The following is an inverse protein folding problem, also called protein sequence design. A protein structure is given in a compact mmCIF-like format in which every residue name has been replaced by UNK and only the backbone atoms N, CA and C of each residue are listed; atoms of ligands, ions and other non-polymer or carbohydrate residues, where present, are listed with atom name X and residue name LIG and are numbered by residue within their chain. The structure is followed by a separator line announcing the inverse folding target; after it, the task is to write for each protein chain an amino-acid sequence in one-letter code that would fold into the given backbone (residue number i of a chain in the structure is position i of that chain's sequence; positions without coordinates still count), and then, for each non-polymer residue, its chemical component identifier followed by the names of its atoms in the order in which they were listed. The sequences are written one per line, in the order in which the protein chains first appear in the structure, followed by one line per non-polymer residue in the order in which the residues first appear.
data_IF_128732132328
#
_entry.id   IF_128732132328
#
_cell.length_a   1.000
_cell.length_b   1.000
_cell.length_c   1.000
_cell.angle_alpha   90.00
_cell.angle_beta   90.00
_cell.angle_gamma   90.00
#
_symmetry.space_group_name_H-M   'P 1'
#
loop_
_entity.id
_entity.type
_entity.pdbx_description
1 polymer ?
#
# COMPACT_ATOMS: atom_id res chain seq x y z
N UNK A 1 -15.23 -1.38 -14.62
CA UNK A 1 -16.29 -1.59 -14.87
C UNK A 1 -17.33 -1.31 -13.76
N UNK A 2 -18.67 -1.31 -13.13
CA UNK A 2 -19.47 -1.15 -12.35
C UNK A 2 -18.77 -2.19 -11.42
N UNK A 3 -18.62 -1.64 -10.28
CA UNK A 3 -18.86 -2.79 -9.08
C UNK A 3 -19.65 -3.86 -9.12
N UNK A 4 -19.42 -5.40 -8.76
CA UNK A 4 -20.49 -6.14 -8.36
C UNK A 4 -21.62 -5.65 -7.82
N UNK A 5 -22.54 -5.54 -7.61
CA UNK A 5 -23.83 -5.52 -6.40
C UNK A 5 -23.31 -5.67 -5.15
N UNK A 6 -22.92 -6.65 -4.77
CA UNK A 6 -22.78 -7.34 -3.64
C UNK A 6 -21.42 -6.08 -3.23
N UNK A 7 -20.81 -5.83 -3.43
CA UNK A 7 -19.79 -4.85 -3.30
C UNK A 7 -20.06 -3.31 -2.91
N UNK A 8 -21.28 -3.21 -3.94
CA UNK A 8 -21.61 -1.73 -3.76
C UNK A 8 -22.74 -1.84 -1.83
N UNK A 9 -23.68 -3.03 -2.32
CA UNK A 9 -24.76 -3.08 -1.42
C UNK A 9 -23.89 -2.95 0.11
N UNK A 10 -22.51 -3.41 0.26
CA UNK A 10 -21.80 -4.07 1.71
C UNK A 10 -21.14 -2.49 1.94
N UNK A 11 -21.31 -1.83 0.67
CA UNK A 11 -20.22 -0.20 0.79
C UNK A 11 -21.42 0.97 1.63
N UNK A 12 -22.63 0.67 1.13
CA UNK A 12 -23.70 1.00 1.94
C UNK A 12 -24.06 0.95 2.98
N UNK A 13 -24.09 -0.27 3.33
CA UNK A 13 -23.81 -0.88 4.93
C UNK A 13 -22.62 -0.17 5.75
N UNK A 14 -21.62 -0.69 5.40
CA UNK A 14 -20.33 0.25 6.07
C UNK A 14 -20.94 1.55 6.68
N UNK A 15 -20.90 2.11 6.08
CA UNK A 15 -20.99 3.86 5.83
C UNK A 15 -22.09 4.11 7.27
N UNK A 16 -23.41 2.87 7.48
CA UNK A 16 -24.25 3.36 8.47
C UNK A 16 -24.28 1.94 9.66
N UNK A 17 -23.00 1.60 9.66
CA UNK A 17 -23.10 0.73 10.67
C UNK A 17 -23.50 1.26 11.98
N UNK A 18 -24.38 0.49 13.10
CA UNK A 18 -24.67 0.85 14.35
C UNK A 18 -24.01 0.60 15.65
N UNK A 19 -23.13 -0.48 15.67
CA UNK A 19 -22.30 -0.97 16.52
C UNK A 19 -21.04 -1.89 15.97
N UNK A 20 -19.97 -2.07 17.11
CA UNK A 20 -18.48 -2.55 17.02
C UNK A 20 -18.80 -4.12 16.43
N UNK A 21 -20.12 -4.77 16.56
CA UNK A 21 -20.48 -5.86 16.62
C UNK A 21 -20.82 -5.92 15.13
N UNK A 22 -21.47 -5.39 14.65
CA UNK A 22 -21.80 -5.06 13.32
C UNK A 22 -20.93 -4.49 12.35
N UNK A 23 -19.46 -3.77 12.99
CA UNK A 23 -18.29 -3.51 12.17
C UNK A 23 -17.61 -4.78 11.74
N UNK A 24 -17.36 -5.97 13.22
CA UNK A 24 -16.64 -7.08 12.82
C UNK A 24 -17.54 -7.60 11.61
N UNK A 25 -18.59 -8.14 11.73
CA UNK A 25 -19.18 -8.65 10.39
C UNK A 25 -19.24 -8.18 9.25
N UNK A 26 -19.36 -6.56 9.19
CA UNK A 26 -19.34 -6.11 7.91
C UNK A 26 -18.11 -6.60 7.39
N UNK A 27 -16.50 -6.10 8.09
CA UNK A 27 -15.30 -6.59 7.79
C UNK A 27 -15.14 -7.95 7.52
N UNK A 28 -15.53 -8.50 8.52
CA UNK A 28 -15.38 -10.28 8.39
C UNK A 28 -16.00 -10.48 6.37
N UNK A 29 -17.25 -9.92 6.27
CA UNK A 29 -18.33 -10.08 4.85
C UNK A 29 -17.23 -9.28 3.74
N UNK A 30 -16.81 -8.21 4.21
CA UNK A 30 -15.43 -7.70 3.12
C UNK A 30 -14.75 -8.86 2.72
N UNK A 31 -13.90 -9.05 3.69
CA UNK A 31 -12.89 -10.68 3.30
C UNK A 31 -13.45 -11.59 2.32
N UNK A 32 -14.85 -11.82 2.73
CA UNK A 32 -15.67 -13.07 1.91
C UNK A 32 -15.76 -12.99 0.15
N UNK A 33 -16.21 -11.38 0.23
CA UNK A 33 -16.47 -10.75 -1.00
C UNK A 33 -15.11 -10.49 -1.66
N UNK A 34 -13.73 -9.99 -1.11
CA UNK A 34 -12.94 -10.12 -1.69
C UNK A 34 -12.12 -11.35 -2.38
N UNK A 35 -12.22 -12.27 -1.34
CA UNK A 35 -11.67 -13.64 -1.70
C UNK A 35 -12.63 -14.02 -3.21
N UNK A 36 -13.95 -13.81 -3.24
CA UNK A 36 -14.93 -14.45 -4.45
C UNK A 36 -14.92 -13.59 -5.30
N UNK A 37 -14.28 -11.86 -5.38
CA UNK A 37 -13.96 -11.61 -6.67
C UNK A 37 -12.80 -11.12 -7.04
N UNK A 38 -11.95 -12.29 -6.45
CA UNK A 38 -10.68 -12.97 -7.02
C UNK A 38 -10.67 -13.68 -8.40
N UNK A 39 -11.61 -14.94 -7.35
CA UNK A 39 -11.82 -15.91 -8.16
C UNK A 39 -12.49 -15.56 -9.20
N UNK A 40 -13.43 -14.36 -9.69
CA UNK A 40 -13.99 -14.23 -10.27
C UNK A 40 -12.70 -12.96 -11.62
N UNK A 41 -11.88 -12.89 -11.23
CA UNK A 41 -10.53 -12.04 -11.83
C UNK A 41 -11.09 -10.40 -12.40
N UNK A 42 -11.83 -10.08 -11.42
CA UNK A 42 -12.13 -8.72 -11.04
C UNK A 42 -10.23 -8.13 -10.97
N UNK A 43 -10.34 -6.93 -11.04
CA UNK A 43 -9.37 -5.62 -11.10
C UNK A 43 -9.00 -5.55 -9.49
N UNK A 44 -7.92 -5.78 -9.14
CA UNK A 44 -7.05 -6.05 -8.07
C UNK A 44 -6.94 -4.56 -7.54
N UNK A 45 -6.72 -3.38 -8.14
CA UNK A 45 -6.61 -2.42 -7.66
C UNK A 45 -8.23 -1.71 -7.55
N UNK A 46 -8.79 -2.19 -7.84
CA UNK A 46 -10.10 -1.28 -8.07
C UNK A 46 -10.90 -2.17 -6.41
N UNK A 47 -10.23 -3.12 -6.44
CA UNK A 47 -10.70 -4.25 -5.43
C UNK A 47 -10.16 -3.58 -3.69
N UNK A 48 -8.73 -3.33 -3.81
CA UNK A 48 -7.95 -2.67 -3.02
C UNK A 48 -8.16 -1.20 -2.06
N UNK A 49 -8.94 -0.29 -3.80
CA UNK A 49 -9.51 0.99 -3.29
C UNK A 49 -10.93 0.49 -2.76
N UNK A 50 -11.52 -0.18 -3.31
CA UNK A 50 -13.49 -0.76 -2.54
C UNK A 50 -13.12 -1.25 -0.92
N UNK A 51 -12.11 -2.28 -0.85
CA UNK A 51 -11.92 -2.83 0.57
C UNK A 51 -11.15 -1.36 1.63
N UNK A 52 -10.23 -0.46 0.99
CA UNK A 52 -9.63 1.06 1.83
C UNK A 52 -10.97 1.77 2.28
N UNK A 53 -11.86 1.68 1.36
CA UNK A 53 -13.30 2.58 1.58
C UNK A 53 -14.07 1.77 2.61
N UNK A 54 -14.08 0.55 2.63
CA UNK A 54 -15.04 -0.27 3.33
C UNK A 54 -14.40 0.10 4.98
N UNK A 55 -13.13 0.11 5.22
CA UNK A 55 -12.67 0.52 6.73
C UNK A 55 -12.51 1.59 6.65
N UNK A 56 -12.52 2.65 6.27
CA UNK A 56 -12.71 4.51 6.06
C UNK A 56 -14.07 4.43 6.93
N UNK A 57 -15.06 3.91 5.74
CA UNK A 57 -16.71 4.01 6.49
C UNK A 57 -17.08 3.43 7.63
N UNK A 58 -16.35 1.93 7.66
CA UNK A 58 -16.75 1.34 8.89
C UNK A 58 -15.99 2.21 10.56
N UNK A 59 -15.08 2.84 9.84
CA UNK A 59 -14.16 3.44 11.18
C UNK A 59 -15.04 4.68 11.56
N UNK A 60 -15.59 5.87 10.44
CA UNK A 60 -16.37 6.77 10.56
C UNK A 60 -17.63 6.56 10.69
N UNK A 61 -18.25 5.17 10.96
CA UNK A 61 -19.91 4.63 10.87
C UNK A 61 -20.43 5.29 12.33
N UNK A 62 -21.34 5.35 12.31
CA UNK A 62 -21.79 5.89 14.05
C UNK A 62 -21.55 4.77 15.27
N UNK A 63 -21.37 3.37 14.20
CA UNK A 63 -21.16 2.25 15.96
C UNK A 63 -19.96 2.01 15.97
N UNK A 64 -18.65 2.86 15.63
CA UNK A 64 -17.19 2.68 15.83
C UNK A 64 -16.73 4.26 16.45
N UNK A 65 -17.58 5.31 14.81
CA UNK A 65 -17.39 6.32 15.55
C UNK A 65 -15.72 7.25 16.39
N UNK A 66 -14.60 6.54 15.64
CA UNK A 66 -13.41 6.47 15.89
C UNK A 66 -12.77 8.40 15.77
N UNK A 67 -12.60 8.35 16.96
CA UNK A 67 -11.83 10.34 16.77
C UNK A 67 -10.20 10.03 15.79
N UNK A 68 -9.64 8.58 15.61
CA UNK A 68 -8.46 8.77 15.35
C UNK A 68 -8.37 9.15 13.18
N UNK A 69 -7.25 9.51 13.22
CA UNK A 69 -7.31 9.76 11.76
C UNK A 69 -6.09 8.89 11.03
N UNK A 70 -7.22 8.10 10.32
CA UNK A 70 -6.41 6.98 9.50
C UNK A 70 -5.17 7.59 8.39
N UNK A 71 -3.91 6.40 8.53
CA UNK A 71 -2.73 6.53 7.87
C UNK A 71 -2.37 5.25 7.37
N UNK A 72 -1.24 5.54 6.64
CA UNK A 72 -0.95 4.53 5.06
C UNK A 72 -2.03 4.03 4.66
N UNK A 73 -1.77 2.57 4.43
CA UNK A 73 -2.45 1.76 3.26
C UNK A 73 -3.96 2.18 3.07
N UNK A 74 -4.64 2.11 4.13
CA UNK A 74 -6.00 2.58 4.11
C UNK A 74 -6.78 3.92 4.10
N UNK A 75 -6.12 5.31 4.60
CA UNK A 75 -6.09 6.75 3.95
C UNK A 75 -5.42 6.78 2.62
N UNK A 76 -4.53 5.58 2.16
CA UNK A 76 -4.26 6.27 0.85
C UNK A 76 -5.55 5.52 -0.55
N UNK A 77 -5.92 4.39 0.25
CA UNK A 77 -7.01 4.03 -0.53
C UNK A 77 -6.36 2.79 -1.55
N UNK A 78 -5.40 2.23 -0.61
CA UNK A 78 -4.53 1.38 -1.55
C UNK A 78 -4.67 0.14 -0.60
N UNK A 79 -5.37 -0.21 0.59
CA UNK A 79 -4.99 -1.55 1.40
C UNK A 79 -5.68 -2.68 0.65
N UNK A 80 -4.78 -3.49 1.18
CA UNK A 80 -5.72 -4.62 1.07
C UNK A 80 -5.44 -5.57 2.71
N UNK A 81 -6.03 -6.82 2.55
CA UNK A 81 -6.21 -7.51 4.14
C UNK A 81 -4.69 -7.82 4.62
N UNK A 82 -3.82 -8.09 3.96
CA UNK A 82 -2.17 -8.95 4.63
C UNK A 82 -2.14 -7.65 4.98
N UNK A 83 -2.28 -6.12 4.25
CA UNK A 83 -1.31 -4.85 5.11
C UNK A 83 -2.21 -4.36 6.67
N UNK A 84 -1.37 -3.92 7.33
CA UNK A 84 -1.51 -3.32 8.42
C UNK A 84 -2.49 -1.85 8.57
N UNK A 85 -3.56 -2.19 8.93
CA UNK A 85 -4.36 -0.73 9.22
C UNK A 85 -3.74 -0.02 10.28
N UNK A 86 -3.49 1.38 9.89
CA UNK A 86 -2.65 2.27 10.49
C UNK A 86 -3.15 3.52 11.27
N UNK A 87 -3.02 4.28 12.30
CA UNK A 87 -3.77 5.52 12.16
C UNK A 87 -3.49 6.04 13.69
N UNK A 88 -3.18 7.46 13.39
CA UNK A 88 -2.85 8.79 14.24
C UNK A 88 -3.71 9.21 15.34
N UNK A 89 -3.72 9.17 16.63
CA UNK A 89 -4.43 8.85 17.94
C UNK A 89 -4.69 7.83 18.37
N UNK A 90 -5.30 8.10 19.39
CA UNK A 90 -6.01 6.43 20.06
C UNK A 90 -7.31 6.29 20.01
N UNK A 91 -7.61 4.98 20.17
CA UNK A 91 -9.00 4.49 20.03
C UNK A 91 -8.36 2.82 20.51
N UNK A 92 -8.90 2.60 21.88
CA UNK A 92 -8.38 1.47 22.21
C UNK A 92 -8.88 0.03 21.86
N UNK A 93 -10.33 0.37 21.24
CA UNK A 93 -11.13 -0.70 20.59
C UNK A 93 -10.44 -0.96 19.16
N UNK A 94 -10.67 0.18 18.08
CA UNK A 94 -10.01 -0.20 17.19
C UNK A 94 -9.09 -1.52 16.60
N UNK A 95 -8.61 -2.07 17.70
CA UNK A 95 -7.49 -2.84 17.54
C UNK A 95 -8.05 -4.24 17.44
N UNK A 96 -9.21 -4.42 18.40
CA UNK A 96 -10.09 -5.28 18.80
C UNK A 96 -11.04 -6.01 17.48
N UNK A 97 -11.75 -4.35 17.11
CA UNK A 97 -12.42 -4.62 16.70
C UNK A 97 -11.80 -5.28 14.98
N UNK A 98 -10.66 -4.51 14.58
CA UNK A 98 -9.81 -5.59 13.65
C UNK A 98 -8.93 -6.83 13.71
N UNK A 99 -8.43 -6.81 14.44
CA UNK A 99 -8.04 -8.36 15.06
C UNK A 99 -9.01 -9.67 15.39
N UNK A 100 -10.18 -9.34 15.77
CA UNK A 100 -11.80 -10.18 15.71
C UNK A 100 -11.72 -11.04 14.66
N UNK A 101 -11.42 -10.27 13.32
CA UNK A 101 -11.62 -10.44 11.99
C UNK A 101 -9.78 -11.11 10.90
N UNK A 102 -9.02 -11.03 11.85
CA UNK A 102 -7.82 -11.58 11.34
C UNK A 102 -7.20 -10.19 10.52
N UNK A 103 -7.39 -9.56 10.78
CA UNK A 103 -7.23 -7.98 10.31
C UNK A 103 -6.00 -7.54 11.17
N UNK A 104 -4.94 -7.02 10.74
CA UNK A 104 -4.20 -6.41 11.79
C UNK A 104 -4.21 -4.80 11.21
N UNK A 105 -4.37 -4.19 13.00
CA UNK A 105 -5.07 -3.18 13.00
C UNK A 105 -3.54 -2.36 14.12
N UNK A 106 -2.88 -1.12 13.94
CA UNK A 106 -2.35 -1.22 15.32
C UNK A 106 -2.37 1.03 15.08
N UNK A 107 -1.87 1.57 16.21
CA UNK A 107 -1.26 2.80 16.15
C UNK A 107 -0.31 3.18 15.78
N UNK A 108 -0.02 4.20 14.57
CA UNK A 108 1.05 4.54 13.86
C UNK A 108 1.84 5.64 14.98
N UNK A 109 3.34 5.31 14.60
CA UNK A 109 4.21 6.22 15.11
C UNK A 109 4.20 7.54 14.23
N UNK A 110 4.19 8.29 14.99
CA UNK A 110 4.18 9.92 14.31
C UNK A 110 5.11 10.41 13.86
N UNK A 111 4.87 10.54 12.33
CA UNK A 111 6.62 10.49 11.60
C UNK A 111 5.49 11.63 10.19
N UNK A 112 6.57 11.90 9.41
CA UNK A 112 6.50 12.51 8.34
C UNK A 112 5.69 11.97 7.27
N UNK A 113 6.07 10.53 7.37
CA UNK A 113 5.24 9.94 6.49
C UNK A 113 3.78 9.36 6.92
N UNK A 114 3.51 9.24 8.32
CA UNK A 114 2.37 8.84 8.53
C UNK A 114 1.26 10.19 8.81
N UNK A 115 2.15 11.28 9.13
CA UNK A 115 1.39 12.54 8.43
C UNK A 115 1.40 13.04 7.29
N UNK A 116 1.74 12.64 6.27
CA UNK A 116 1.52 12.94 5.08
C UNK A 116 0.24 11.84 4.36
N UNK A 117 0.00 10.72 5.16
CA UNK A 117 -0.84 9.89 4.96
C UNK A 117 -1.91 10.06 5.57
N UNK A 118 -1.82 10.58 6.70
CA UNK A 118 -3.19 11.18 7.22
C UNK A 118 -3.72 12.95 6.28
N UNK A 119 -3.13 12.72 6.05
CA UNK A 119 -3.15 14.22 5.51
C UNK A 119 -2.78 15.65 6.60
N UNK A 120 -2.47 14.81 6.92
CA UNK A 120 -1.79 16.68 8.74
C UNK A 120 -1.00 17.29 8.02
N UNK A 121 -0.97 19.03 8.32
CA UNK A 121 1.03 19.79 8.18
C UNK A 121 1.81 19.05 7.98
N UNK A 122 2.46 18.94 7.22
CA UNK A 122 4.35 18.82 7.34
C UNK A 122 5.34 19.42 7.36
N UNK A 123 5.04 21.27 7.35
CA UNK A 123 5.78 22.15 7.67
C UNK A 123 6.88 22.28 6.95
N UNK A 124 7.70 23.50 7.03
CA UNK A 124 9.00 23.12 6.45
C UNK A 124 10.05 22.17 6.04
N UNK A 125 10.82 22.48 4.91
CA UNK A 125 11.42 20.87 4.73
C UNK A 125 10.70 19.51 4.75
N UNK A 126 10.08 19.19 4.65
CA UNK A 126 8.92 18.12 4.32
C UNK A 126 9.47 17.39 3.32
N UNK A 127 9.81 18.01 2.01
CA UNK A 127 9.84 17.66 1.31
C UNK A 127 11.08 16.88 0.99
N UNK A 128 12.09 17.42 1.64
CA UNK A 128 13.59 16.84 1.07
C UNK A 128 13.83 15.79 2.51
N UNK A 129 13.06 15.58 3.78
CA UNK A 129 12.81 14.73 4.65
C UNK A 129 12.24 13.60 4.30
N UNK A 130 10.95 13.68 3.12
CA UNK A 130 10.15 12.51 2.63
C UNK A 130 11.21 12.02 1.42
N UNK A 131 11.66 12.69 1.09
CA UNK A 131 12.44 11.87 -0.09
C UNK A 131 14.01 10.91 0.35
N UNK A 132 14.61 11.64 1.71
CA UNK A 132 15.54 11.33 2.03
C UNK A 132 14.96 9.68 2.57
N UNK A 133 13.84 9.68 3.12
CA UNK A 133 13.47 8.35 3.90
C UNK A 133 12.81 7.66 2.98
N UNK A 134 12.51 8.06 1.99
CA UNK A 134 11.97 7.35 0.63
C UNK A 134 13.51 6.52 0.36
N UNK A 135 14.97 7.32 -0.28
CA UNK A 135 15.30 7.05 -0.74
C UNK A 135 16.38 5.90 0.37
N UNK A 136 16.60 6.11 1.45
CA UNK A 136 16.76 5.03 2.52
C UNK A 136 16.00 3.52 2.74
N UNK A 137 14.47 3.90 2.20
CA UNK A 137 14.07 2.39 1.45
C UNK A 137 14.18 1.66 0.16
N UNK A 138 15.64 2.30 -0.52
CA UNK A 138 15.58 1.41 -1.54
C UNK A 138 15.82 -0.03 -1.63
N UNK A 139 15.46 -0.80 -2.98
CA UNK A 139 15.09 -2.35 -2.35
C UNK A 139 16.71 -2.52 -2.62
N UNK A 140 17.08 -3.83 -1.83
CA UNK A 140 18.26 -4.84 -1.45
C UNK A 140 18.95 -4.87 -2.84
N UNK A 141 19.93 -5.02 -3.88
CA UNK A 141 20.03 -5.60 -5.10
C UNK A 141 19.40 -6.98 -4.77
N UNK A 142 19.75 -7.42 -6.10
CA UNK A 142 18.89 -9.37 -6.22
C UNK A 142 20.07 -10.05 -5.77
N UNK A 143 20.25 -10.96 -5.25
CA UNK A 143 21.14 -12.09 -4.81
C UNK A 143 21.58 -12.91 -5.87
N UNK A 144 22.57 -12.71 -6.30
CA UNK A 144 22.53 -13.99 -7.69
C UNK A 144 23.49 -14.86 -6.93
N UNK A 145 23.43 -16.11 -7.45
CA UNK A 145 24.21 -17.60 -7.21
C UNK A 145 24.19 -18.24 -8.60
N UNK A 146 25.41 -18.83 -8.76
CA UNK A 146 26.08 -19.31 -9.84
C UNK A 146 25.10 -18.53 -11.15
N UNK A 147 25.01 -17.18 -11.20
CA UNK A 147 24.85 -16.40 -12.70
C UNK A 147 23.04 -16.29 -12.78
N UNK A 148 22.56 -17.22 -11.61
CA UNK A 148 20.74 -17.08 -11.46
C UNK A 148 20.32 -16.19 -10.26
N UNK A 149 19.29 -15.97 -10.35
CA UNK A 149 18.94 -15.18 -9.02
C UNK A 149 18.66 -16.24 -7.88
N UNK A 150 19.08 -16.13 -6.59
CA UNK A 150 18.68 -16.84 -5.50
C UNK A 150 17.52 -17.37 -5.17
N UNK A 151 17.30 -18.60 -5.24
CA UNK A 151 16.06 -19.17 -5.57
C UNK A 151 15.76 -19.42 -3.98
N UNK A 152 16.47 -19.53 -3.11
CA UNK A 152 16.09 -19.77 -1.98
C UNK A 152 16.10 -17.87 -1.60
N UNK A 153 16.38 -17.28 -2.03
CA UNK A 153 15.99 -15.31 -1.66
C UNK A 153 14.33 -15.58 -0.63
N UNK A 154 14.62 -14.84 0.74
CA UNK A 154 13.07 -14.42 0.73
C UNK A 154 12.54 -13.31 0.17
N UNK A 155 11.37 -13.62 -0.14
CA UNK A 155 10.14 -12.94 -1.14
C UNK A 155 9.79 -11.77 0.32
N UNK A 156 9.73 -10.69 -0.29
CA UNK A 156 9.19 -9.81 0.85
C UNK A 156 8.50 -8.67 -0.08
N UNK A 157 7.60 -8.88 -0.75
CA UNK A 157 6.64 -7.71 -1.82
C UNK A 157 6.37 -6.49 -1.02
N UNK A 158 6.01 -6.61 0.43
CA UNK A 158 5.48 -5.12 0.79
C UNK A 158 6.73 -4.41 1.29
N UNK A 159 8.06 -5.10 1.84
CA UNK A 159 9.35 -4.39 1.67
C UNK A 159 9.72 -3.83 0.87
N UNK A 160 10.11 -4.47 -0.64
CA UNK A 160 11.23 -4.38 -1.44
C UNK A 160 10.22 -3.82 -2.79
N UNK A 161 9.02 -3.72 -2.76
CA UNK A 161 7.83 -3.29 -3.57
C UNK A 161 7.04 -2.18 -3.22
N UNK A 162 6.11 -2.52 -2.55
CA UNK A 162 5.13 -1.46 -2.15
C UNK A 162 5.55 -0.22 -1.31
N UNK A 163 6.32 -0.34 0.23
CA UNK A 163 6.45 0.16 0.93
C UNK A 163 7.35 1.07 0.26
N UNK A 164 8.69 0.78 -0.78
CA UNK A 164 9.18 2.38 -1.45
C UNK A 164 8.82 2.64 -2.72
N UNK A 165 7.91 2.25 -2.90
CA UNK A 165 6.99 2.77 -4.25
C UNK A 165 6.28 3.87 -3.36
N UNK A 166 5.46 3.32 -2.77
CA UNK A 166 4.30 4.02 -1.38
C UNK A 166 5.60 5.68 -1.04
N UNK A 167 6.82 5.21 -0.71
CA UNK A 167 6.96 6.18 -0.35
C UNK A 167 7.89 7.59 -1.22
N UNK A 168 8.61 6.81 -2.36
CA UNK A 168 8.71 7.87 -3.78
C UNK A 168 6.93 8.56 -3.75
N UNK A 169 6.41 7.98 -4.07
CA UNK A 169 4.71 8.63 -4.32
C UNK A 169 4.28 9.86 -3.12
N UNK A 170 4.53 9.32 -2.42
CA UNK A 170 4.46 10.26 -0.53
C UNK A 170 5.12 11.21 -0.95
N UNK A 171 6.50 11.64 -0.79
CA UNK A 171 7.02 12.50 -1.53
C UNK A 171 6.84 13.77 -2.93
N UNK A 172 6.58 12.38 -3.70
CA UNK A 172 6.14 13.06 -4.97
C UNK A 172 4.80 13.78 -4.88
N UNK A 173 3.89 13.61 -3.84
CA UNK A 173 2.15 14.21 -3.82
C UNK A 173 2.19 13.60 -2.13
N UNK A 174 2.51 14.36 -1.28
CA UNK A 174 2.09 14.21 0.52
C UNK A 174 0.45 14.61 0.83
N UNK A 175 -0.42 13.86 0.57
CA UNK A 175 -1.55 14.19 0.59
C UNK A 175 -2.50 12.90 0.60
N UNK A 176 -3.39 12.28 1.03
CA UNK A 176 -4.02 10.95 1.15
C UNK A 176 -4.64 10.54 0.14
N UNK A 177 -4.30 9.77 -1.06
CA UNK A 177 -4.80 9.62 -2.08
C UNK A 177 -3.57 8.04 -2.27
N UNK A 178 -4.31 7.58 -3.65
CA UNK A 178 -3.75 6.70 -4.14
C UNK A 178 -2.32 6.21 -4.58
N UNK A 179 -1.55 5.19 -4.53
CA UNK A 179 -0.30 5.44 -5.04
C UNK A 179 0.04 5.74 -6.21
N UNK A 180 -1.00 5.32 -7.35
CA UNK A 180 -0.74 5.20 -8.93
C UNK A 180 -1.10 7.53 -8.96
N UNK A 181 -1.95 8.06 -8.58
CA UNK A 181 -2.41 8.95 -8.37
C UNK A 181 -1.18 10.06 -8.14
N UNK A 182 -0.90 9.59 -6.85
CA UNK A 182 0.59 10.61 -6.59
C UNK A 182 1.79 10.31 -6.84
N UNK A 183 1.92 9.59 -8.25
CA UNK A 183 2.59 9.36 -8.88
C UNK A 183 2.64 10.26 -10.41
N UNK A 184 1.49 10.19 -10.46
CA UNK A 184 1.11 11.21 -11.49
C UNK A 184 0.86 12.72 -11.29
N UNK A 185 0.64 12.67 -10.41
CA UNK A 185 1.15 14.40 -9.42
C UNK A 185 2.71 14.69 -9.56
N UNK A 186 3.14 13.80 -9.13
CA UNK A 186 4.91 13.84 -9.33
C UNK A 186 5.04 14.44 -10.56
N UNK A 187 4.20 13.71 -11.73
CA UNK A 187 5.42 14.20 -12.97
C UNK A 187 4.40 15.79 -13.39
N UNK A 188 3.01 15.76 -12.72
CA UNK A 188 2.71 17.44 -12.69
C UNK A 188 3.45 17.90 -12.46
N UNK A 189 4.32 17.87 -11.17
CA UNK A 189 5.02 18.80 -10.72
C UNK A 189 7.01 18.58 -10.95
N UNK A 190 6.73 17.76 -11.63
CA UNK A 190 8.39 17.94 -12.35
C UNK A 190 9.10 17.08 -11.63
N UNK A 191 8.85 16.28 -10.16
CA UNK A 191 9.71 15.80 -9.32
C UNK A 191 9.68 14.25 -10.00
N UNK A 192 9.00 13.71 -11.16
CA UNK A 192 9.05 12.69 -11.62
C UNK A 192 9.40 12.49 -13.01
N UNK A 193 9.86 11.72 -14.13
CA UNK A 193 9.55 12.03 -15.53
C UNK A 193 8.67 10.95 -15.63
N UNK A 194 7.80 11.14 -16.63
CA UNK A 194 6.86 9.83 -16.99
C UNK A 194 7.21 8.78 -17.17
N UNK A 195 8.46 8.16 -17.85
CA UNK A 195 8.53 6.60 -17.77
C UNK A 195 8.84 6.12 -16.15
N UNK A 196 8.97 7.12 -15.51
CA UNK A 196 9.67 6.57 -13.76
C UNK A 196 8.21 6.28 -13.12
N UNK A 197 6.77 7.29 -13.15
CA UNK A 197 6.04 7.03 -12.77
C UNK A 197 5.00 6.52 -13.50
N UNK A 198 5.41 5.54 -14.73
CA UNK A 198 4.59 4.49 -15.75
C UNK A 198 5.51 3.04 -15.11
N UNK A 199 6.41 3.49 -15.19
CA UNK A 199 7.14 2.04 -14.29
C UNK A 199 6.99 1.92 -12.79
N UNK A 200 6.92 2.77 -12.15
CA UNK A 200 6.63 2.49 -9.95
C UNK A 200 5.08 1.87 -10.59
N UNK A 201 3.98 2.67 -11.29
CA UNK A 201 2.61 2.50 -11.15
C UNK A 201 2.97 0.75 -11.66
N UNK A 202 3.05 0.41 -12.57
CA UNK A 202 3.34 -1.16 -13.00
C UNK A 202 3.44 -1.72 -11.71
N UNK A 203 4.95 -1.03 -11.53
CA UNK A 203 5.71 -2.30 -10.28
C UNK A 203 4.21 -2.55 -9.26
N UNK A 204 3.77 -1.32 -9.10
CA UNK A 204 3.08 -0.97 -7.86
C UNK A 204 1.85 -2.00 -7.76
N UNK A 205 1.30 -2.12 -8.93
CA UNK A 205 0.28 -2.75 -9.33
C UNK A 205 0.21 -4.34 -9.31
N UNK A 206 1.64 -4.47 -10.19
CA UNK A 206 2.25 -6.20 -9.83
C UNK A 206 2.61 -6.36 -8.24
N UNK A 207 2.72 -5.38 -7.32
CA UNK A 207 2.95 -6.06 -5.75
C UNK A 207 1.80 -6.24 -5.42
N UNK A 208 0.56 -5.55 -5.39
CA UNK A 208 -0.70 -5.87 -5.04
C UNK A 208 -1.44 -7.04 -5.54
N UNK A 209 -1.37 -6.83 -6.55
CA UNK A 209 -1.61 -8.48 -7.35
C UNK A 209 -1.10 -9.43 -6.43
N UNK A 210 0.12 -9.17 -6.85
CA UNK A 210 1.48 -10.58 -6.20
C UNK A 210 0.67 -10.99 -4.28
N UNK A 211 0.47 -9.51 -3.87
CA UNK A 211 -0.16 -9.93 -2.14
C UNK A 211 -1.47 -10.23 -2.18
N UNK A 212 -2.55 -9.75 -2.63
CA UNK A 212 -3.60 -10.35 -3.44
C UNK A 212 -3.90 -11.87 -3.76
N UNK A 213 -2.74 -12.31 -4.18
CA UNK A 213 -3.02 -13.84 -4.63
C UNK A 213 -2.20 -14.67 -3.26
N UNK A 214 -1.41 -14.10 -2.72
CA UNK A 214 -0.53 -14.98 -1.54
C UNK A 214 -1.86 -14.98 -0.28
N UNK A 215 -2.13 -13.58 0.25
CA UNK A 215 -3.73 -13.54 0.53
C UNK A 215 -4.82 -14.63 0.40
N UNK A 216 -5.24 -14.55 -1.05
CA UNK A 216 -6.14 -15.50 -1.20
C UNK A 216 -5.83 -17.12 -1.08
N UNK A 217 -4.44 -17.53 -1.46
CA UNK A 217 -4.01 -18.89 -1.03
C UNK A 217 -3.47 -19.13 0.15
N UNK A 218 -4.21 -18.12 1.39
CA UNK A 218 -3.65 -18.10 2.95
C UNK A 218 -2.04 -18.66 3.18
N UNK A 219 -1.57 -17.97 1.89
CA UNK A 219 -0.19 -17.93 2.32
C UNK A 219 -0.12 -16.64 3.20
N UNK A 220 0.38 -16.62 4.55
CA UNK A 220 0.61 -15.57 5.90
C UNK A 220 2.03 -14.87 5.34
N UNK A 221 1.98 -13.56 5.43
CA UNK A 221 3.51 -13.09 5.17
C UNK A 221 4.97 -13.54 4.87
N UNK A 222 5.80 -13.21 4.35
CA UNK A 222 7.05 -12.95 4.66
C UNK A 222 8.02 -14.08 4.81
N UNK A 223 7.31 -15.16 4.76
CA UNK A 223 8.41 -16.64 5.02
C UNK A 223 8.12 -17.70 3.74
N UNK A 224 8.00 -16.91 2.75
CA UNK A 224 8.06 -17.06 1.75
C UNK A 224 9.23 -17.10 0.88
N UNK A 225 9.82 -18.15 0.43
CA UNK A 225 11.32 -17.72 -0.60
C UNK A 225 10.69 -17.86 -2.62
N UNK A 226 11.69 -17.20 -3.05
CA UNK A 226 11.59 -16.95 -4.39
C UNK A 226 10.97 -18.30 -5.29
N UNK A 227 11.70 -19.19 -4.66
CA UNK A 227 11.01 -20.85 -5.15
C UNK A 227 9.86 -21.05 -5.02
N UNK A 228 8.90 -20.69 -4.01
CA UNK A 228 7.78 -21.31 -3.59
C UNK A 228 6.68 -20.42 -4.41
N UNK A 229 7.38 -19.78 -5.20
CA UNK A 229 5.87 -18.54 -5.85
C UNK A 229 5.90 -19.45 -7.17
N UNK A 230 4.72 -19.55 -7.76
CA UNK A 230 4.16 -19.51 -9.06
C UNK A 230 5.15 -19.34 -10.08
N UNK A 231 5.78 -20.11 -11.40
CA UNK A 231 6.37 -19.22 -12.08
C UNK A 231 6.46 -18.35 -12.79
N UNK A 232 5.08 -17.55 -13.23
CA UNK A 232 4.68 -16.20 -13.48
C UNK A 232 4.79 -15.20 -12.32
N UNK A 233 4.43 -15.64 -11.18
CA UNK A 233 4.42 -14.54 -10.51
C UNK A 233 6.11 -14.71 -10.09
N UNK A 234 6.68 -15.66 -9.76
CA UNK A 234 8.45 -15.32 -9.74
C UNK A 234 8.80 -14.34 -10.66
N UNK A 235 8.32 -14.49 -12.31
CA UNK A 235 8.53 -13.59 -13.11
C UNK A 235 8.55 -12.22 -12.57
N UNK A 236 7.21 -12.04 -12.68
CA UNK A 236 6.69 -10.82 -12.65
C UNK A 236 7.13 -9.49 -11.11
N UNK A 237 7.49 -10.57 -9.78
CA UNK A 237 8.07 -9.97 -8.90
C UNK A 237 9.50 -9.70 -9.21
N UNK A 238 10.02 -10.71 -10.23
CA UNK A 238 11.89 -9.80 -10.08
C UNK A 238 11.82 -9.35 -11.12
N UNK A 239 11.13 -9.12 -11.97
CA UNK A 239 10.43 -7.83 -13.01
C UNK A 239 10.91 -6.51 -12.06
N UNK A 240 9.84 -6.48 -11.47
CA UNK A 240 9.25 -5.50 -10.34
C UNK A 240 10.33 -5.03 -9.55
N UNK A 241 11.03 -6.25 -8.86
CA UNK A 241 12.15 -5.36 -8.34
C UNK A 241 13.07 -4.69 -9.28
N UNK A 242 13.79 -5.07 -10.18
CA UNK A 242 14.86 -4.67 -11.35
C UNK A 242 13.93 -3.29 -11.66
N UNK A 243 12.81 -3.15 -11.61
CA UNK A 243 11.98 -1.60 -12.43
C UNK A 243 12.07 -0.68 -11.37
N UNK A 244 12.17 -1.10 -10.03
CA UNK A 244 11.92 -0.35 -8.68
C UNK A 244 13.27 -0.02 -8.62
N UNK A 245 14.38 -1.29 -7.85
CA UNK A 245 15.78 -0.60 -7.98
C UNK A 245 16.43 0.12 -8.92
N UNK A 246 16.48 0.37 -10.27
CA UNK A 246 16.78 1.15 -11.28
C UNK A 246 15.95 2.93 -11.26
N UNK A 247 14.86 2.85 -10.84
CA UNK A 247 14.02 3.86 -10.49
C UNK A 247 14.70 4.70 -9.78
N UNK A 248 14.84 4.08 -8.02
CA UNK A 248 15.30 4.41 -7.36
C UNK A 248 16.47 5.32 -7.92
N UNK A 249 17.50 4.39 -8.43
CA UNK A 249 18.76 4.85 -8.84
C UNK A 249 18.70 6.47 -9.65
N UNK A 250 18.00 6.16 -10.76
CA UNK A 250 17.97 7.62 -11.24
C UNK A 250 17.27 8.74 -10.83
N UNK A 251 16.35 8.41 -9.66
CA UNK A 251 15.73 9.76 -8.82
C UNK A 251 16.71 9.93 -7.92
N UNK A 252 17.25 9.00 -7.38
CA UNK A 252 18.54 9.34 -6.35
C UNK A 252 19.96 10.37 -7.18
N UNK A 253 20.51 9.83 -8.02
CA UNK A 253 21.24 10.69 -8.78
C UNK A 253 20.97 12.10 -9.56
N UNK A 254 19.87 12.05 -10.04
CA UNK A 254 18.82 13.53 -10.34
C UNK A 254 18.96 14.44 -9.19
N UNK A 255 18.65 13.96 -8.23
CA UNK A 255 18.38 14.94 -6.62
C UNK A 255 19.87 15.37 -6.56
N UNK A 256 20.66 14.67 -6.15
CA UNK A 256 22.28 14.76 -6.25
C UNK A 256 22.94 15.69 -7.01
N UNK A 257 22.40 15.52 -8.53
CA UNK A 257 23.12 16.96 -8.92
C UNK A 257 22.44 17.77 -9.06
N UNK A 258 20.99 18.02 -8.45
CA UNK A 258 20.75 19.38 -8.41
C UNK A 258 20.99 19.81 -6.77
N UNK A 259 21.13 19.19 -5.56
CA UNK A 259 21.70 19.61 -4.48
C UNK A 259 23.20 20.18 -5.16
N UNK A 260 24.32 19.35 -5.84
CA UNK A 260 25.68 20.09 -6.14
C UNK A 260 25.80 21.29 -6.93
N UNK A 261 24.70 21.16 -7.47
CA UNK A 261 24.44 22.85 -8.79
C UNK A 261 24.00 24.16 -8.12
N UNK A 262 23.65 23.85 -6.66
CA UNK A 262 22.81 24.99 -5.71
C UNK A 262 23.72 25.26 -4.89
N UNK A 263 25.05 24.86 -4.37
CA UNK A 263 26.01 25.18 -3.78
C UNK A 263 26.94 26.16 -4.88
#
# INVERSE_FOLDING_TARGET
MPLHQSLADLSELAAHCQSPATARGLLAEAQDLLHNSLDHRANELELATWFSRIITDIVRSPGVASPVRLSGPVARGDAIPSMTITWLGEDPQLESIFGDVGLVGRPAEESMASRADAGLPLGVGSEDALLKEALDLRPPALKVVDGLPDRNAPVDIQGVLLAPIAAIARWAAPAPRPTPDRLAIGVERELLDAAEAEALSLAWGTGIALELRQWHAGVNGRDGVLATLPPLDRTAYGSACRTVSANFESIGQRHQEYSTQGN
#
